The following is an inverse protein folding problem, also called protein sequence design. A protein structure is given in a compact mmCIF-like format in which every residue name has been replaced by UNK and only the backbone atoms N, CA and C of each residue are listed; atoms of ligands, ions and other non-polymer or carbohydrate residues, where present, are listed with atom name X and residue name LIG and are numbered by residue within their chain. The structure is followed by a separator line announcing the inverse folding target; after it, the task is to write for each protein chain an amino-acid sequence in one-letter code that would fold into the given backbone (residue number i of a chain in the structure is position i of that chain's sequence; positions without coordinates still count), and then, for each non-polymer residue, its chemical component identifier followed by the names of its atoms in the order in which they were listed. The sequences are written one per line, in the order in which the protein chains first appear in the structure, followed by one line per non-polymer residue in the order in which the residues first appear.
data_IF_522262120986
#
_entry.id   IF_522262120986
#
_cell.length_a   1.000
_cell.length_b   1.000
_cell.length_c   1.000
_cell.angle_alpha   90.00
_cell.angle_beta   90.00
_cell.angle_gamma   90.00
#
_symmetry.space_group_name_H-M   'P 1'
#
loop_
_entity.id
_entity.type
_entity.pdbx_description
1 polymer ?
#
# COMPACT_ATOMS: atom_id res chain seq x y z
N UNK A 1 8.10 -4.21 -36.26
CA UNK A 1 7.83 -4.11 -34.93
C UNK A 1 6.41 -3.76 -34.23
N UNK A 2 5.17 -4.82 -34.83
CA UNK A 2 4.34 -4.06 -34.25
C UNK A 2 4.47 -3.22 -32.70
N UNK A 3 3.93 -2.06 -32.54
CA UNK A 3 4.53 -1.42 -31.41
C UNK A 3 3.13 -1.97 -30.32
N UNK A 4 3.56 -1.83 -29.27
CA UNK A 4 2.67 -2.35 -27.87
C UNK A 4 1.57 -1.33 -27.51
N UNK A 5 0.52 -1.54 -28.21
CA UNK A 5 -0.75 -0.14 -28.19
C UNK A 5 -1.55 -0.01 -26.45
N UNK A 6 -1.78 -1.37 -25.96
CA UNK A 6 -2.25 -1.77 -24.88
C UNK A 6 -1.96 -1.05 -23.79
N UNK A 7 -2.41 -0.19 -22.57
CA UNK A 7 -2.10 0.10 -21.27
C UNK A 7 -2.81 -0.47 -20.32
N UNK A 8 -2.54 -0.66 -18.89
CA UNK A 8 -3.41 -1.00 -18.41
C UNK A 8 -3.07 -0.88 -17.05
N UNK A 9 -4.36 0.09 -16.24
CA UNK A 9 -3.91 0.62 -14.85
C UNK A 9 -4.45 -0.54 -13.82
N UNK A 10 -4.11 -0.83 -13.27
CA UNK A 10 -4.58 -1.66 -11.74
C UNK A 10 -4.57 -1.98 -11.03
N UNK A 11 -4.77 -1.98 -9.43
CA UNK A 11 -4.54 -2.25 -8.53
C UNK A 11 -3.91 -3.09 -7.80
N UNK A 12 -2.28 -3.05 -7.29
CA UNK A 12 -1.36 -4.04 -6.85
C UNK A 12 -0.64 -3.65 -5.85
N UNK A 13 -1.31 -3.70 -4.69
CA UNK A 13 -0.27 -3.36 -3.49
C UNK A 13 0.61 -4.35 -2.44
N UNK A 14 -0.55 -5.52 -2.87
CA UNK A 14 0.65 -7.06 -2.20
C UNK A 14 1.73 -7.41 -3.08
N UNK A 15 1.69 -7.66 -4.27
CA UNK A 15 2.54 -8.53 -4.87
C UNK A 15 3.16 -7.55 -6.18
N UNK A 16 4.00 -7.62 -6.68
CA UNK A 16 4.74 -6.87 -8.07
C UNK A 16 3.72 -7.43 -9.48
N UNK A 17 3.35 -6.76 -10.03
CA UNK A 17 2.65 -7.41 -11.38
C UNK A 17 3.79 -7.38 -13.00
N UNK A 18 2.98 -8.32 -13.79
CA UNK A 18 3.27 -8.81 -14.90
C UNK A 18 4.63 -7.58 -15.95
N UNK A 19 5.63 -7.94 -15.78
CA UNK A 19 6.23 -7.06 -17.49
C UNK A 19 6.60 -8.38 -18.16
N UNK A 20 5.50 -8.66 -19.03
CA UNK A 20 5.57 -8.73 -20.62
C UNK A 20 5.45 -7.79 -21.36
N UNK A 21 6.93 -7.66 -22.37
CA UNK A 21 6.85 -6.87 -23.43
C UNK A 21 5.49 -6.62 -24.05
N UNK A 22 4.37 -6.89 -24.30
CA UNK A 22 3.37 -6.85 -24.99
C UNK A 22 2.49 -5.72 -24.41
N UNK A 23 2.03 -5.50 -23.17
CA UNK A 23 1.32 -4.63 -22.60
C UNK A 23 2.01 -3.59 -21.15
N UNK A 24 1.57 -2.19 -21.72
CA UNK A 24 2.47 -1.35 -20.69
C UNK A 24 1.52 -1.00 -19.80
N UNK A 25 1.82 -2.17 -18.17
CA UNK A 25 1.64 -1.96 -17.49
C UNK A 25 1.69 -0.79 -16.33
N UNK A 26 0.94 -0.62 -15.77
CA UNK A 26 1.49 0.35 -14.39
C UNK A 26 -0.06 -0.07 -13.18
N UNK A 27 0.54 0.34 -11.89
CA UNK A 27 -0.18 -0.01 -10.61
C UNK A 27 -0.22 1.17 -10.05
N UNK A 28 -1.52 1.43 -9.04
CA UNK A 28 -1.52 2.70 -7.97
C UNK A 28 -2.01 1.76 -6.92
N UNK A 29 -1.71 2.52 -5.84
CA UNK A 29 -2.69 2.53 -4.33
C UNK A 29 -3.97 2.57 -4.55
N UNK A 30 -5.22 1.95 -4.24
CA UNK A 30 -6.72 2.02 -3.91
C UNK A 30 -6.81 1.87 -2.31
N UNK A 31 -6.04 1.92 -1.23
CA UNK A 31 -6.22 2.61 0.10
C UNK A 31 -6.96 3.34 0.23
N UNK A 32 -8.40 3.42 0.94
CA UNK A 32 -9.22 5.07 1.34
C UNK A 32 -8.32 5.79 0.91
N UNK A 33 -7.42 6.56 1.49
CA UNK A 33 -6.59 7.55 1.77
C UNK A 33 -5.75 8.35 0.24
N UNK A 34 -5.31 7.37 -0.38
CA UNK A 34 -4.83 7.38 -1.47
C UNK A 34 -5.88 7.53 -2.53
N UNK A 35 -6.89 6.98 -2.08
CA UNK A 35 -7.94 7.33 -3.22
C UNK A 35 -9.06 8.88 -3.10
N UNK A 36 -8.48 9.00 -2.04
CA UNK A 36 -9.30 10.40 -1.57
C UNK A 36 -8.10 11.33 -1.85
N UNK A 37 -6.81 11.10 -2.11
CA UNK A 37 -5.57 12.35 -2.52
C UNK A 37 -6.14 12.76 -4.29
N UNK A 38 -5.47 14.10 -4.02
CA UNK A 38 -5.43 14.13 -5.46
C UNK A 38 -3.83 13.60 -6.18
N UNK A 39 -2.83 13.29 -5.15
CA UNK A 39 -1.77 12.96 -5.22
C UNK A 39 -1.67 11.17 -5.03
N UNK A 40 -1.25 10.46 -6.47
CA UNK A 40 -1.34 9.11 -6.62
C UNK A 40 0.40 8.41 -7.14
N UNK A 41 0.46 7.36 -6.41
CA UNK A 41 1.39 6.66 -6.20
C UNK A 41 1.53 5.52 -7.38
N UNK A 42 2.08 5.70 -9.12
CA UNK A 42 1.92 5.04 -9.96
C UNK A 42 3.58 4.38 -9.73
N UNK A 43 3.42 2.69 -9.66
CA UNK A 43 4.63 2.07 -10.45
C UNK A 43 4.79 1.74 -11.60
N UNK A 44 5.63 1.73 -12.30
CA UNK A 44 5.61 0.91 -13.70
C UNK A 44 7.07 -0.01 -13.45
N UNK A 45 7.23 -0.67 -14.60
CA UNK A 45 8.33 -2.29 -14.31
C UNK A 45 9.22 -0.95 -15.35
N UNK A 46 10.91 -1.18 -14.75
CA UNK A 46 11.95 -0.75 -14.62
C UNK A 46 12.28 -1.08 -16.37
N UNK A 47 11.68 -1.91 -17.05
CA UNK A 47 11.82 -2.53 -18.48
C UNK A 47 10.87 -1.15 -19.54
N UNK A 48 9.87 -0.82 -18.95
CA UNK A 48 9.29 -0.33 -19.86
C UNK A 48 9.45 1.34 -19.11
N UNK A 49 9.90 1.86 -18.37
CA UNK A 49 10.20 3.00 -17.33
C UNK A 49 10.95 3.82 -18.42
N UNK A 50 10.38 5.22 -19.05
CA UNK A 50 11.33 5.96 -20.20
C UNK A 50 10.05 7.13 -19.52
N UNK A 51 10.78 8.50 -19.85
CA UNK A 51 10.27 9.74 -19.99
C UNK A 51 9.40 9.77 -20.91
N UNK A 52 9.14 9.14 -22.11
CA UNK A 52 7.98 9.09 -22.79
C UNK A 52 6.86 8.61 -22.78
N UNK A 53 6.59 7.31 -21.49
CA UNK A 53 5.72 6.27 -20.86
C UNK A 53 5.27 7.56 -19.76
N UNK A 54 6.23 7.95 -18.98
CA UNK A 54 6.34 9.07 -17.85
C UNK A 54 4.99 10.25 -18.22
N UNK A 55 5.37 10.80 -19.32
CA UNK A 55 4.89 11.90 -20.27
C UNK A 55 3.48 11.46 -19.93
N UNK A 56 2.84 10.22 -20.54
CA UNK A 56 1.81 10.02 -21.15
C UNK A 56 1.17 9.37 -20.21
N UNK A 57 1.33 9.09 -18.92
CA UNK A 57 0.88 8.89 -17.48
C UNK A 57 0.70 10.16 -16.94
N UNK A 58 1.29 11.64 -17.12
CA UNK A 58 0.98 13.07 -16.49
C UNK A 58 0.05 13.41 -16.97
N UNK A 59 -0.28 12.98 -18.83
CA UNK A 59 -1.20 13.75 -18.95
C UNK A 59 -2.87 13.21 -18.96
N UNK A 60 -2.53 11.77 -18.72
CA UNK A 60 -3.94 11.14 -18.56
C UNK A 60 -4.19 11.56 -17.22
N UNK A 61 -3.37 11.85 -15.77
CA UNK A 61 -3.28 12.11 -14.45
C UNK A 61 -4.09 13.65 -14.66
N UNK A 62 -3.47 14.61 -15.52
CA UNK A 62 -3.60 15.96 -15.51
C UNK A 62 -5.09 16.27 -16.15
N UNK A 63 -5.51 15.44 -16.74
CA UNK A 63 -7.03 15.38 -17.34
C UNK A 63 -8.12 15.01 -16.08
N UNK A 64 -7.58 13.83 -14.84
CA UNK A 64 -8.40 13.34 -13.92
C UNK A 64 -8.04 14.55 -12.90
N UNK A 65 -6.94 15.73 -13.04
CA UNK A 65 -6.66 16.34 -12.02
C UNK A 65 -6.11 15.80 -10.72
N UNK A 66 -5.25 14.74 -11.31
CA UNK A 66 -4.42 14.10 -10.31
C UNK A 66 -2.88 14.25 -10.54
N UNK A 67 -1.94 14.22 -9.41
CA UNK A 67 -0.74 14.33 -9.94
C UNK A 67 -0.03 13.00 -9.29
N UNK A 68 1.34 12.74 -10.12
CA UNK A 68 1.67 11.71 -10.11
C UNK A 68 3.22 11.62 -9.40
N UNK A 69 3.16 10.12 -8.51
CA UNK A 69 4.84 9.97 -7.96
C UNK A 69 4.85 8.35 -8.89
N UNK A 70 6.21 8.39 -9.13
CA UNK A 70 6.67 7.23 -10.12
C UNK A 70 6.74 6.69 -8.89
N UNK A 71 7.35 4.96 -8.86
CA UNK A 71 8.06 4.13 -8.23
C UNK A 71 8.20 3.29 -9.10
N UNK A 72 8.84 1.98 -8.52
CA UNK A 72 10.00 0.79 -9.88
C UNK A 72 8.50 -0.28 -9.37
N UNK A 73 7.82 -0.94 -10.21
CA UNK A 73 7.52 -2.25 -9.79
C UNK A 73 7.78 -3.03 -8.35
N UNK A 74 7.84 -2.90 -7.37
CA UNK A 74 7.67 -3.60 -5.76
C UNK A 74 6.51 -3.94 -5.27
N UNK A 75 6.03 -5.00 -5.01
CA UNK A 75 4.73 -4.95 -3.67
C UNK A 75 4.84 -4.01 -2.91
N UNK A 76 4.03 -3.39 -2.48
CA UNK A 76 3.56 -2.36 -1.42
C UNK A 76 3.82 -1.00 -2.00
N UNK A 77 4.71 -0.60 -2.86
CA UNK A 77 4.83 0.51 -3.44
C UNK A 77 5.59 1.59 -2.04
N UNK A 78 5.54 3.03 -2.28
CA UNK A 78 5.91 3.63 -1.50
C UNK A 78 5.27 3.40 -0.24
N UNK A 79 3.58 3.82 -0.31
CA UNK A 79 2.82 4.83 0.85
C UNK A 79 2.05 3.46 1.50
N UNK A 80 1.52 2.48 0.52
CA UNK A 80 1.18 1.01 1.41
C UNK A 80 2.10 0.46 2.35
N UNK A 81 3.92 0.14 1.82
CA UNK A 81 4.63 -0.28 2.60
C UNK A 81 4.53 0.15 4.04
N UNK A 82 4.94 1.77 3.98
CA UNK A 82 5.49 2.57 5.18
C UNK A 82 4.00 1.90 6.06
N UNK A 83 3.21 2.53 5.36
CA UNK A 83 1.70 2.48 6.22
C UNK A 83 1.60 0.88 7.10
N UNK A 84 1.84 -0.21 6.50
CA UNK A 84 1.70 -1.64 6.90
C UNK A 84 2.21 -2.14 7.92
N UNK A 85 3.63 -1.43 7.59
CA UNK A 85 4.38 -1.87 8.76
C UNK A 85 4.31 -0.91 10.23
N UNK A 86 3.80 0.84 9.99
CA UNK A 86 3.70 1.53 10.60
C UNK A 86 2.10 0.61 11.84
N UNK A 87 1.19 0.19 10.61
CA UNK A 87 -0.05 -0.08 11.16
C UNK A 87 0.50 -1.66 12.30
N UNK A 88 1.34 -2.54 11.82
CA UNK A 88 2.02 -4.01 12.10
C UNK A 88 2.67 -3.38 13.66
N UNK A 89 3.50 -2.47 13.83
CA UNK A 89 4.28 -1.77 14.68
C UNK A 89 3.45 -1.21 16.37
N UNK A 90 2.41 -0.53 15.57
CA UNK A 90 1.35 -0.55 16.44
C UNK A 90 0.45 -1.67 17.18
N UNK A 91 0.46 -2.64 16.62
CA UNK A 91 0.18 -4.13 17.14
C UNK A 91 0.59 -4.39 17.73
N UNK A 92 2.48 -4.31 17.83
CA UNK A 92 3.38 -5.24 18.54
C UNK A 92 3.57 -4.00 19.64
N UNK A 93 3.17 -2.56 19.59
CA UNK A 93 3.85 -2.03 20.62
C UNK A 93 2.57 -2.28 22.08
N UNK A 94 1.15 -2.33 20.71
CA UNK A 94 0.22 -2.40 21.97
C UNK A 94 0.05 -3.75 22.77
N UNK A 95 0.38 -5.28 21.86
CA UNK A 95 1.00 -6.26 22.46
C UNK A 95 1.87 -6.37 23.38
N UNK A 96 2.61 -5.85 23.43
CA UNK A 96 3.44 -5.89 24.89
C UNK A 96 3.31 -4.98 25.80
N UNK A 97 2.32 -4.14 26.08
CA UNK A 97 1.28 -3.64 27.26
C UNK A 97 1.65 -1.94 27.05
N UNK A 98 2.70 -1.73 26.21
CA UNK A 98 2.90 -0.13 26.03
C UNK A 98 2.02 0.75 26.09
N UNK A 99 0.99 0.69 25.45
CA UNK A 99 0.06 1.66 25.76
C UNK A 99 -1.31 0.93 24.98
N UNK A 100 -2.63 1.91 25.25
CA UNK A 100 -3.81 1.36 24.73
C UNK A 100 -3.68 1.95 23.24
N UNK A 101 -4.50 0.68 22.46
CA UNK A 101 -4.58 1.57 20.90
C UNK A 101 -5.73 3.04 20.71
N UNK A 102 -6.21 3.21 21.49
CA UNK A 102 -7.01 4.78 21.58
C UNK A 102 -5.58 5.80 21.72
N UNK A 103 -5.12 5.56 23.00
CA UNK A 103 -3.67 6.72 23.70
C UNK A 103 -2.66 6.33 22.25
N UNK A 104 -2.38 5.23 21.60
CA UNK A 104 -1.24 5.11 20.58
C UNK A 104 -1.85 5.79 19.48
N UNK A 105 -3.15 5.78 18.98
CA UNK A 105 -3.33 6.82 17.76
C UNK A 105 -3.35 8.36 18.35
N UNK A 106 -3.43 8.50 19.34
CA UNK A 106 -3.72 9.59 20.17
C UNK A 106 -2.21 10.41 20.03
N UNK A 107 -1.04 9.51 20.01
CA UNK A 107 0.08 9.82 20.12
C UNK A 107 0.55 9.98 18.94
N UNK A 108 -0.04 9.30 17.83
CA UNK A 108 0.69 9.12 16.41
C UNK A 108 0.36 10.62 15.84
N UNK A 109 -1.33 10.83 16.26
CA UNK A 109 -2.25 12.06 16.10
C UNK A 109 -1.00 13.23 16.16
N UNK A 110 -1.22 13.12 17.40
CA UNK A 110 -0.59 14.26 18.55
C UNK A 110 0.44 14.96 17.76
N UNK A 111 1.24 13.70 17.81
CA UNK A 111 3.26 13.56 18.39
C UNK A 111 3.87 13.49 16.86
N UNK A 112 3.30 13.37 15.86
CA UNK A 112 3.50 12.95 14.45
C UNK A 112 2.73 13.56 13.32
N UNK A 113 1.85 14.38 13.51
CA UNK A 113 0.66 15.61 13.18
C UNK A 113 0.40 14.26 11.86
N UNK A 114 0.22 13.31 12.32
CA UNK A 114 -0.42 12.60 11.38
C UNK A 114 -2.09 12.80 11.12
N UNK A 115 -2.72 12.63 9.87
CA UNK A 115 -4.46 12.56 9.92
C UNK A 115 -5.41 11.56 10.94
N UNK A 116 -4.37 10.53 11.14
CA UNK A 116 -4.72 9.40 11.50
C UNK A 116 -3.99 8.52 12.74
N UNK A 117 -4.63 7.94 13.20
CA UNK A 117 -3.65 7.03 14.14
C UNK A 117 -3.49 5.67 13.34
N UNK A 118 -2.31 5.09 13.82
CA UNK A 118 -2.44 3.39 12.91
C UNK A 118 -3.69 2.51 12.80
N UNK A 119 -4.28 2.58 14.29
CA UNK A 119 -5.62 1.33 14.35
C UNK A 119 -6.63 2.57 13.61
N UNK A 120 -6.86 3.39 13.26
CA UNK A 120 -8.16 4.28 12.63
C UNK A 120 -7.74 3.96 11.09
N UNK A 121 -6.56 4.13 10.50
CA UNK A 121 -6.16 3.38 9.50
C UNK A 121 -6.00 1.88 9.31
N UNK A 122 -5.53 1.07 9.99
CA UNK A 122 -6.26 -0.58 9.78
C UNK A 122 -7.66 -0.69 9.88
N UNK A 123 -8.74 0.14 10.40
CA UNK A 123 -10.10 -0.11 10.26
C UNK A 123 -10.42 0.53 8.76
N UNK A 124 -9.85 1.58 8.97
CA UNK A 124 -10.37 2.08 7.12
C UNK A 124 -10.31 1.07 6.06
N UNK A 125 -8.73 0.42 6.09
CA UNK A 125 -8.38 -0.12 5.23
C UNK A 125 -8.83 -1.67 5.49
N UNK A 126 -8.69 -2.20 6.43
CA UNK A 126 -9.39 -3.52 6.68
C UNK A 126 -8.09 -4.01 6.92
N UNK A 127 -7.82 -4.75 8.08
CA UNK A 127 -6.71 -5.68 8.72
C UNK A 127 -6.44 -6.55 7.59
N UNK A 128 -7.36 -7.56 7.17
CA UNK A 128 -6.88 -8.60 6.28
C UNK A 128 -6.80 -8.00 5.14
N UNK A 129 -6.73 -7.58 4.69
CA UNK A 129 -5.99 -6.70 3.29
C UNK A 129 -4.31 -6.04 4.03
N UNK A 130 -4.18 -5.92 5.08
CA UNK A 130 -2.68 -5.41 5.39
C UNK A 130 -1.95 -6.67 5.85
N UNK A 131 -3.00 -7.44 6.69
CA UNK A 131 -2.43 -8.68 6.69
C UNK A 131 -1.67 -9.76 5.67
N UNK A 132 -2.61 -9.47 4.49
CA UNK A 132 -1.96 -10.63 3.43
C UNK A 132 -1.17 -9.70 3.02
N UNK A 133 -0.91 -8.06 2.17
CA UNK A 133 0.37 -7.77 1.71
C UNK A 133 1.95 -7.81 2.74
N UNK A 134 1.76 -8.02 4.16
CA UNK A 134 2.59 -8.28 4.90
C UNK A 134 3.20 -9.71 4.89
N UNK A 135 2.08 -10.72 4.86
CA UNK A 135 2.39 -12.12 4.60
C UNK A 135 3.23 -11.72 3.00
N UNK A 136 3.32 -11.50 1.89
CA UNK A 136 3.48 -11.47 0.43
C UNK A 136 4.69 -11.29 0.93
N UNK A 137 5.11 -9.99 1.15
CA UNK A 137 6.37 -9.39 1.41
C UNK A 137 7.16 -10.10 2.36
N UNK A 138 6.85 -10.47 3.19
CA UNK A 138 7.64 -11.70 4.42
C UNK A 138 8.10 -12.99 3.48
N UNK A 139 7.20 -13.51 2.52
CA UNK A 139 7.57 -14.58 1.60
C UNK A 139 8.75 -14.05 0.79
N UNK A 140 8.38 -12.94 0.17
CA UNK A 140 9.71 -12.24 -0.85
C UNK A 140 11.14 -12.40 0.08
N UNK A 141 11.17 -11.69 0.96
CA UNK A 141 11.99 -11.26 2.05
C UNK A 141 11.43 -11.93 3.25
N UNK A 142 12.45 -13.10 3.44
CA UNK A 142 11.88 -13.77 5.13
C UNK A 142 12.88 -13.36 6.09
N UNK A 143 14.26 -12.65 5.57
CA UNK A 143 14.97 -12.34 6.38
C UNK A 143 14.75 -10.78 7.36
N UNK A 144 13.87 -10.34 6.40
CA UNK A 144 13.51 -8.82 6.93
C UNK A 144 12.07 -8.91 7.82
N UNK A 145 12.27 -9.15 9.42
CA UNK A 145 11.60 -9.36 10.25
C UNK A 145 10.25 -8.04 10.46
N UNK A 146 10.64 -6.87 10.03
CA UNK A 146 9.62 -5.87 9.60
C UNK A 146 7.84 -5.93 9.37
N UNK A 147 8.30 -7.41 8.17
CA UNK A 147 7.08 -7.60 8.00
C UNK A 147 6.79 -8.99 8.44
N UNK A 148 7.24 -9.17 9.18
CA UNK A 148 6.59 -10.57 10.34
C UNK A 148 5.42 -9.85 11.04
N UNK A 149 4.25 -10.44 10.87
CA UNK A 149 3.03 -9.81 11.19
C UNK A 149 1.97 -9.97 12.90
N UNK A 150 1.98 -9.08 13.62
CA UNK A 150 1.77 -9.50 14.53
C UNK A 150 0.86 -10.27 15.10
N UNK A 151 0.51 -10.83 16.41
CA UNK A 151 -0.46 -11.80 16.40
C UNK A 151 -1.63 -10.70 17.03
N UNK A 152 -1.71 -9.75 17.69
CA UNK A 152 -3.18 -9.15 17.45
C UNK A 152 -3.45 -8.43 15.98
N UNK A 153 -2.72 -8.24 14.86
CA UNK A 153 -3.19 -7.90 13.83
C UNK A 153 -3.72 -9.10 12.79
N UNK A 154 -3.34 -10.06 13.41
CA UNK A 154 -3.99 -11.50 12.81
C UNK A 154 -5.27 -11.37 13.12
N UNK A 155 -5.24 -11.54 14.52
CA UNK A 155 -6.54 -11.47 15.54
C UNK A 155 -7.39 -10.34 14.89
N UNK A 156 -7.25 -9.29 14.64
CA UNK A 156 -8.30 -8.47 14.20
C UNK A 156 -8.56 -8.76 12.88
N UNK A 157 -7.75 -9.12 12.00
CA UNK A 157 -8.17 -9.96 10.62
C UNK A 157 -9.59 -10.84 10.39
N UNK A 158 -8.93 -11.80 11.57
CA UNK A 158 -9.84 -12.58 12.07
C UNK A 158 -11.43 -12.26 12.14
N UNK A 159 -11.21 -11.42 13.03
CA UNK A 159 -12.53 -10.40 13.91
C UNK A 159 -13.48 -10.11 13.14
N UNK A 160 -12.60 -9.13 11.99
CA UNK A 160 -13.37 -8.59 10.90
C UNK A 160 -14.10 -9.82 9.56
N UNK A 161 -12.97 -10.59 9.39
CA UNK A 161 -13.88 -11.18 8.38
C UNK A 161 -15.04 -11.93 9.22
N UNK A 162 -14.98 -12.51 10.34
CA UNK A 162 -16.02 -13.11 10.90
C UNK A 162 -17.25 -12.23 11.15
N UNK A 163 -17.34 -11.01 11.06
CA UNK A 163 -18.23 -10.25 10.73
C UNK A 163 -19.07 -9.69 9.35
N UNK A 164 -18.59 -10.57 8.53
CA UNK A 164 -19.06 -10.30 7.01
C UNK A 164 -20.00 -11.50 6.73
N UNK A 165 -19.65 -12.59 7.55
CA UNK A 165 -20.71 -14.03 7.55
C UNK A 165 -21.78 -13.77 8.43
#
# INVERSE_FOLDING_TARGET
MKSVKTKVLFHAVAQPFPSDGLVQWAAWNSWPDALESDCWEIAIPAMHDSEALRLEWRELAAALQLELVFCPNRGGMVTPRVLACLINEAYLTRDQGVATAEDIDLGMRYGTNYPRGPFEWCQRIGAPRIVRALDAWAALDPAQDAYKVADGLRQEALSQQNKLL
#
